data_IF_640952666362
#
_entry.id   IF_640952666362
#
_cell.length_a   1.000
_cell.length_b   1.000
_cell.length_c   1.000
_cell.angle_alpha   90.00
_cell.angle_beta   90.00
_cell.angle_gamma   90.00
#
_symmetry.space_group_name_H-M   'P 1'
#
loop_
_entity.id
_entity.type
_entity.pdbx_description
1 polymer ?
#
# COMPACT_ATOMS: atom_id res chain seq x y z
N UNK A 1 -3.70 -0.91 2.96
CA UNK A 1 -3.18 -0.35 1.57
C UNK A 1 -3.68 -1.41 0.04
N UNK A 2 -3.09 -2.37 0.18
CA UNK A 2 -3.00 -3.49 -0.73
C UNK A 2 -4.89 -3.07 -1.96
N UNK A 3 -5.59 -3.74 -1.08
CA UNK A 3 -7.00 -3.59 -1.65
C UNK A 3 -7.06 -2.29 -2.74
N UNK A 4 -6.97 -1.18 -1.82
CA UNK A 4 -6.57 0.02 -2.75
C UNK A 4 -5.87 0.57 -3.45
N UNK A 5 -4.79 -0.22 -3.46
CA UNK A 5 -3.55 0.37 -5.09
C UNK A 5 -4.35 -0.85 -5.59
N UNK A 6 -4.63 -2.40 -5.69
CA UNK A 6 -5.05 -3.30 -6.66
C UNK A 6 -6.26 -2.43 -7.39
N UNK A 7 -6.90 -2.19 -6.40
CA UNK A 7 -8.16 -0.93 -7.12
C UNK A 7 -7.57 -0.09 -8.08
N UNK A 8 -6.87 0.61 -7.43
CA UNK A 8 -6.35 1.64 -8.82
C UNK A 8 -5.67 1.32 -9.74
N UNK A 9 -4.73 -0.19 -9.68
CA UNK A 9 -4.74 -0.23 -11.20
C UNK A 9 -5.59 -0.76 -11.94
N UNK A 10 -7.11 -1.18 -11.54
CA UNK A 10 -7.78 -1.49 -11.60
C UNK A 10 -8.83 -0.32 -12.86
N UNK A 11 -8.98 0.62 -12.28
CA UNK A 11 -9.86 1.70 -12.02
C UNK A 11 -9.07 2.89 -12.89
N UNK A 12 -7.56 3.27 -13.46
CA UNK A 12 -7.02 3.50 -13.96
C UNK A 12 -6.35 2.99 -15.00
N UNK A 13 -6.46 2.16 -15.67
CA UNK A 13 -5.37 0.80 -16.87
C UNK A 13 -4.33 1.00 -16.19
N UNK A 14 -4.20 1.01 -15.40
CA UNK A 14 -2.41 0.76 -14.64
C UNK A 14 -1.58 1.76 -14.52
N UNK A 15 -2.58 3.38 -14.29
CA UNK A 15 -2.07 4.44 -14.11
C UNK A 15 -1.83 4.87 -15.58
N UNK A 16 -2.51 4.48 -16.95
CA UNK A 16 -2.55 4.97 -18.02
C UNK A 16 -3.72 6.18 -18.06
N UNK A 17 -4.52 6.10 -17.21
CA UNK A 17 -6.01 6.40 -17.34
C UNK A 17 -6.75 6.62 -18.84
N UNK A 18 -7.36 7.68 -19.24
CA UNK A 18 -8.04 7.38 -20.95
C UNK A 18 -9.15 7.72 -21.11
N UNK A 19 -9.73 7.71 -19.49
CA UNK A 19 -11.28 8.29 -19.00
C UNK A 19 -11.09 9.72 -18.80
N UNK A 20 -12.59 9.76 -18.22
CA UNK A 20 -13.23 10.95 -17.35
C UNK A 20 -11.87 11.95 -16.63
N UNK A 21 -11.46 10.96 -15.51
CA UNK A 21 -10.02 10.92 -14.74
C UNK A 21 -8.85 11.08 -15.56
N UNK A 22 -8.34 12.09 -15.07
CA UNK A 22 -6.64 12.49 -15.73
C UNK A 22 -5.71 12.72 -14.18
N UNK A 23 -4.30 12.53 -14.56
CA UNK A 23 -3.15 12.04 -13.30
C UNK A 23 -3.62 12.95 -12.75
N UNK A 24 -3.60 14.76 -13.21
CA UNK A 24 -3.87 15.93 -12.40
C UNK A 24 -4.53 16.04 -11.42
N UNK A 25 -5.93 15.09 -11.63
CA UNK A 25 -6.96 14.56 -10.82
C UNK A 25 -6.59 14.28 -9.37
N UNK A 26 -5.09 13.73 -9.47
CA UNK A 26 -5.16 12.93 -8.30
C UNK A 26 -6.25 11.93 -7.57
N UNK A 27 -6.72 11.27 -8.73
CA UNK A 27 -8.12 10.52 -8.19
C UNK A 27 -7.72 9.34 -8.74
N UNK A 28 -7.27 8.09 -8.37
CA UNK A 28 -7.17 6.91 -8.53
C UNK A 28 -7.83 6.02 -8.31
N UNK A 29 -9.17 6.00 -8.14
CA UNK A 29 -10.69 5.39 -7.93
C UNK A 29 -11.67 5.99 -8.71
N UNK A 30 -11.71 6.38 -9.73
CA UNK A 30 -12.45 7.56 -9.90
C UNK A 30 -13.41 8.03 -9.28
N UNK A 31 -13.51 8.54 -8.70
CA UNK A 31 -14.21 8.76 -6.97
C UNK A 31 -15.05 9.93 -7.98
N UNK A 32 -16.65 10.34 -7.78
CA UNK A 32 -17.43 10.95 -8.48
C UNK A 32 -17.73 10.64 -9.68
N UNK A 33 -16.94 10.09 -10.64
CA UNK A 33 -17.36 9.83 -12.29
C UNK A 33 -18.31 8.61 -12.38
N UNK A 34 -19.35 9.55 -13.03
CA UNK A 34 -20.40 8.46 -13.02
C UNK A 34 -21.03 8.53 -14.54
N UNK A 35 -21.26 7.24 -14.88
CA UNK A 35 -21.83 6.73 -16.25
C UNK A 35 -22.31 7.73 -17.28
N UNK A 36 -22.15 8.38 -18.04
CA UNK A 36 -23.11 9.73 -18.80
C UNK A 36 -22.64 11.00 -18.29
N UNK A 37 -21.91 11.13 -17.48
CA UNK A 37 -21.57 12.54 -17.13
C UNK A 37 -20.61 13.54 -17.74
N UNK A 38 -21.26 14.56 -17.97
CA UNK A 38 -20.21 16.00 -19.06
C UNK A 38 -19.42 15.96 -17.85
N UNK A 39 -18.17 16.13 -18.73
CA UNK A 39 -16.65 16.72 -18.56
C UNK A 39 -16.98 17.76 -16.85
N UNK A 40 -16.21 17.28 -15.63
CA UNK A 40 -16.00 17.97 -14.80
C UNK A 40 -16.66 17.38 -13.39
N UNK A 41 -17.22 16.34 -13.37
CA UNK A 41 -18.25 15.51 -12.60
C UNK A 41 -17.48 14.65 -11.01
N UNK A 42 -16.00 14.06 -12.14
CA UNK A 42 -15.14 13.69 -10.89
C UNK A 42 -14.62 14.25 -9.98
N UNK A 43 -14.14 13.31 -8.88
CA UNK A 43 -13.66 14.41 -7.85
C UNK A 43 -12.76 14.95 -8.42
N UNK A 44 -11.55 16.17 -7.69
CA UNK A 44 -10.17 16.44 -8.10
C UNK A 44 -9.71 16.54 -6.73
N UNK A 45 -8.03 16.28 -6.12
CA UNK A 45 -7.66 16.12 -4.99
C UNK A 45 -6.45 17.06 -5.50
N UNK A 46 -5.80 17.90 -4.14
CA UNK A 46 -4.60 19.04 -3.98
C UNK A 46 -3.37 18.12 -4.09
N UNK A 47 -3.84 17.05 -4.15
CA UNK A 47 -2.57 16.51 -3.93
C UNK A 47 -2.54 14.66 -3.88
N UNK A 48 -1.39 14.13 -4.41
CA UNK A 48 -1.90 12.41 -4.42
C UNK A 48 -2.32 11.60 -3.34
N UNK A 49 -1.72 12.09 -1.99
CA UNK A 49 -1.90 11.81 -0.24
C UNK A 49 -3.38 11.99 -0.32
N UNK A 50 -3.72 13.41 -0.60
CA UNK A 50 -5.18 13.38 -0.37
C UNK A 50 -6.23 12.76 -1.44
N UNK A 51 -5.66 12.49 -2.59
CA UNK A 51 -6.36 11.46 -3.48
C UNK A 51 -6.43 10.04 -2.94
N UNK A 52 -5.39 9.24 -2.29
CA UNK A 52 -5.43 8.19 -1.49
C UNK A 52 -6.26 7.99 -0.52
N UNK A 53 -6.05 9.42 0.16
CA UNK A 53 -6.80 9.14 1.16
C UNK A 53 -8.27 8.93 1.11
N UNK A 54 -8.81 9.61 0.40
CA UNK A 54 -10.21 10.11 -0.26
C UNK A 54 -10.50 8.45 -0.61
N UNK A 55 -9.63 7.73 -1.20
CA UNK A 55 -10.28 6.41 -1.84
C UNK A 55 -10.61 5.38 -0.82
N UNK A 56 -9.10 5.19 0.46
CA UNK A 56 -9.59 4.91 1.26
C UNK A 56 -10.57 4.78 1.95
N UNK A 57 -10.51 5.97 2.44
CA UNK A 57 -11.73 6.57 3.58
C UNK A 57 -13.34 5.94 2.80
N UNK A 58 -13.51 6.06 1.48
CA UNK A 58 -14.54 5.70 0.68
C UNK A 58 -14.70 4.21 0.39
N UNK A 59 -13.48 3.16 0.69
CA UNK A 59 -13.50 2.22 1.03
C UNK A 59 -14.01 1.75 2.01
N UNK A 60 -13.55 2.36 3.02
CA UNK A 60 -13.85 2.17 4.66
C UNK A 60 -15.26 2.55 4.75
N UNK A 61 -15.67 3.68 4.48
CA UNK A 61 -17.74 3.90 4.12
C UNK A 61 -17.88 2.13 3.50
N UNK A 62 -17.81 1.31 2.77
CA UNK A 62 -18.38 0.43 2.36
C UNK A 62 -17.81 -0.55 3.06
N UNK A 63 -16.99 -1.01 3.66
CA UNK A 63 -16.48 -2.11 4.54
C UNK A 63 -17.08 -2.13 6.07
N UNK A 64 -16.77 -0.62 6.52
CA UNK A 64 -17.22 -0.59 8.19
C UNK A 64 -18.35 0.44 8.33
N UNK A 65 -18.90 0.17 9.81
CA UNK A 65 -19.88 1.73 10.25
C UNK A 65 -19.08 2.30 11.18
N UNK A 66 -17.57 1.96 11.30
CA UNK A 66 -16.46 2.50 12.35
C UNK A 66 -16.48 3.76 12.18
N UNK A 67 -15.87 5.30 12.60
CA UNK A 67 -15.38 6.23 12.39
C UNK A 67 -14.27 6.52 11.54
N UNK A 68 -14.07 7.64 10.94
CA UNK A 68 -13.03 7.75 10.98
C UNK A 68 -11.67 8.11 11.48
N UNK A 69 -10.44 7.93 11.47
CA UNK A 69 -9.82 8.26 12.88
C UNK A 69 -9.18 10.08 12.04
N UNK A 70 -8.83 10.11 10.47
CA UNK A 70 -8.92 11.37 10.61
C UNK A 70 -10.14 12.01 9.65
N UNK A 71 -10.10 13.98 9.34
CA UNK A 71 -10.76 14.47 8.47
C UNK A 71 -11.08 13.56 6.92
N UNK A 72 -12.88 13.61 7.06
CA UNK A 72 -12.95 13.12 5.69
C UNK A 72 -12.97 14.17 4.34
N UNK A 73 -11.93 13.47 3.22
CA UNK A 73 -11.65 14.06 2.33
C UNK A 73 -12.41 13.50 1.44
N UNK A 74 -13.35 12.60 1.31
CA UNK A 74 -14.37 11.66 0.15
C UNK A 74 -15.12 12.48 0.25
N UNK A 75 -15.23 13.19 -1.09
CA UNK A 75 -16.33 13.74 -1.24
C UNK A 75 -18.10 13.02 -0.85
N UNK A 76 -17.92 11.72 -1.11
CA UNK A 76 -19.22 10.93 -1.53
C UNK A 76 -18.89 9.72 -0.52
N UNK A 77 -18.51 10.46 0.66
CA UNK A 77 -18.07 9.25 2.01
C UNK A 77 -19.65 9.03 2.18
N UNK A 78 -20.34 10.37 2.77
CA UNK A 78 -21.45 10.12 3.60
C UNK A 78 -22.67 9.34 2.17
N UNK A 79 -22.43 9.46 0.97
CA UNK A 79 -23.83 9.11 0.00
C UNK A 79 -23.63 7.53 0.22
N UNK A 80 -22.28 6.89 0.57
CA UNK A 80 -22.24 5.56 0.75
C UNK A 80 -23.34 4.69 2.07
N UNK A 81 -24.07 3.62 1.87
CA UNK A 81 -24.58 2.71 2.65
C UNK A 81 -23.46 2.06 3.66
N UNK A 82 -23.35 3.14 4.42
CA UNK A 82 -22.54 2.23 5.08
C UNK A 82 -22.06 0.84 5.79
N UNK A 83 -20.84 0.19 5.70
CA UNK A 83 -20.61 -1.19 6.34
C UNK A 83 -21.68 -2.58 5.04
N UNK A 84 -21.76 -1.40 4.14
CA UNK A 84 -22.79 -2.91 2.84
C UNK A 84 -21.83 -3.26 2.30
N UNK A 85 -20.57 -3.17 1.75
CA UNK A 85 -19.02 -4.14 1.12
C UNK A 85 -18.25 -4.80 2.05
N UNK A 86 -18.60 -5.56 3.02
CA UNK A 86 -17.04 -6.26 3.82
C UNK A 86 -16.30 -6.54 3.87
N UNK A 87 -16.73 -7.68 2.12
CA UNK A 87 -16.09 -8.05 1.29
C UNK A 87 -15.65 -7.54 0.17
N UNK A 88 -14.27 -7.89 -0.31
CA UNK A 88 -14.24 -7.46 -2.02
C UNK A 88 -15.37 -7.48 -2.75
N UNK A 89 -15.49 -8.66 -3.05
CA UNK A 89 -15.86 -9.40 -4.27
C UNK A 89 -17.71 -8.65 -4.08
N UNK A 90 -17.94 -7.71 -3.11
CA UNK A 90 -19.18 -6.90 -2.93
C UNK A 90 -18.96 -5.49 -3.45
N UNK A 91 -17.56 -5.24 -3.70
CA UNK A 91 -17.56 -3.43 -3.91
C UNK A 91 -18.51 -3.65 -5.75
N UNK A 92 -18.53 -5.65 -6.24
CA UNK A 92 -19.61 -4.92 -7.84
C UNK A 92 -21.17 -5.27 -6.79
N UNK A 93 -22.07 -4.17 -7.38
CA UNK A 93 -23.45 -4.18 -7.25
C UNK A 93 -24.07 -4.99 -7.02
N UNK A 94 -24.29 -5.66 -8.34
CA UNK A 94 -24.50 -7.13 -9.00
C UNK A 94 -24.43 -8.53 -8.44
N UNK A 95 -22.53 -8.31 -7.13
CA UNK A 95 -22.28 -9.68 -7.01
C UNK A 95 -23.15 -9.15 -5.24
N UNK A 96 -23.05 -8.13 -4.84
CA UNK A 96 -23.66 -7.86 -3.20
C UNK A 96 -24.90 -8.22 -2.92
N UNK A 97 -24.88 -9.08 -2.02
CA UNK A 97 -26.34 -9.94 -1.99
C UNK A 97 -27.75 -8.65 -1.25
N UNK A 98 -27.20 -7.16 -1.57
CA UNK A 98 -27.94 -6.53 -1.00
C UNK A 98 -28.09 -5.33 -2.05
N UNK A 99 -27.77 -5.69 -3.32
CA UNK A 99 -27.45 -4.55 -4.53
C UNK A 99 -26.31 -3.26 -3.92
N UNK A 100 -25.96 -2.61 -3.39
CA UNK A 100 -25.05 -1.81 -3.08
C UNK A 100 -23.20 -1.85 -3.19
N UNK A 101 -22.53 -1.39 -3.82
CA UNK A 101 -21.43 -1.56 -4.37
C UNK A 101 -20.97 -0.29 -4.48
N UNK A 102 -19.62 -0.59 -5.23
CA UNK A 102 -18.50 0.50 -5.54
C UNK A 102 -18.76 1.03 -7.28
N UNK A 103 -19.06 -0.34 -7.96
CA UNK A 103 -19.51 -0.25 -9.37
C UNK A 103 -20.76 -0.84 -9.51
N UNK A 104 -21.12 -0.25 -10.57
CA UNK A 104 -22.96 -0.13 -11.01
C UNK A 104 -23.06 -0.50 -12.23
N UNK A 105 -23.43 -1.59 -12.61
CA UNK A 105 -23.47 -3.13 -12.09
C UNK A 105 -22.52 -3.85 -11.64
N UNK A 106 -21.11 -3.24 -12.30
CA UNK A 106 -20.12 -4.23 -11.50
C UNK A 106 -19.76 -5.34 -11.49
N UNK A 107 -20.57 -6.45 -12.10
CA UNK A 107 -20.62 -7.77 -11.93
C UNK A 107 -18.86 -8.11 -12.15
N UNK A 108 -18.52 -9.04 -11.32
CA UNK A 108 -17.22 -9.65 -11.50
C UNK A 108 -15.99 -8.43 -10.63
N UNK A 109 -16.73 -7.05 -10.46
CA UNK A 109 -15.67 -6.30 -9.98
C UNK A 109 -14.52 -6.40 -8.99
N UNK A 110 -15.57 -6.62 -8.16
CA UNK A 110 -14.43 -7.40 -6.78
C UNK A 110 -13.45 -8.63 -7.19
N UNK A 111 -13.67 -9.54 -8.05
CA UNK A 111 -13.33 -10.90 -8.65
C UNK A 111 -11.99 -10.35 -9.33
N UNK A 112 -12.13 -9.13 -9.91
CA UNK A 112 -11.02 -8.44 -10.61
C UNK A 112 -9.81 -7.64 -10.05
N UNK A 113 -10.35 -7.30 -8.95
CA UNK A 113 -9.66 -6.16 -7.71
C UNK A 113 -8.84 -7.40 -7.05
N UNK A 114 -9.33 -8.33 -6.59
CA UNK A 114 -9.07 -9.30 -5.88
C UNK A 114 -7.59 -10.00 -6.68
N UNK A 115 -8.00 -10.53 -8.00
CA UNK A 115 -6.86 -10.88 -8.98
C UNK A 115 -5.91 -10.20 -9.15
N UNK A 116 -5.82 -8.96 -9.12
CA UNK A 116 -4.83 -7.75 -8.92
C UNK A 116 -4.16 -7.93 -7.62
N UNK A 117 -4.67 -8.16 -6.73
CA UNK A 117 -4.45 -7.99 -5.44
C UNK A 117 -3.07 -9.21 -5.15
N UNK A 118 -3.53 -10.57 -5.56
CA UNK A 118 -3.17 -11.74 -5.94
C UNK A 118 -1.66 -11.52 -6.73
N UNK A 119 -1.59 -10.89 -7.98
CA UNK A 119 -0.75 -10.65 -8.20
C UNK A 119 0.24 -9.63 -7.76
N UNK A 120 -0.15 -8.58 -6.97
CA UNK A 120 0.56 -7.53 -6.05
C UNK A 120 1.19 -8.82 -4.97
N UNK A 121 0.58 -9.13 -4.78
CA UNK A 121 1.36 -9.95 -3.46
C UNK A 121 2.24 -11.32 -3.78
N UNK A 122 2.13 -11.83 -5.56
CA UNK A 122 3.16 -12.71 -5.44
C UNK A 122 4.22 -12.08 -6.37
N UNK A 123 3.90 -10.96 -6.90
CA UNK A 123 5.08 -9.92 -6.73
C UNK A 123 6.33 -9.97 -6.18
N UNK A 124 7.53 -10.95 -6.51
CA UNK A 124 8.85 -10.60 -5.27
C UNK A 124 9.15 -9.30 -5.34
N UNK A 125 9.34 -9.29 -4.03
CA UNK A 125 9.96 -7.76 -3.72
C UNK A 125 11.77 -7.47 -4.29
N UNK A 126 11.66 -6.98 -5.63
CA UNK A 126 12.92 -6.62 -6.15
C UNK A 126 14.15 -6.51 -5.13
N UNK A 127 13.81 -6.24 -3.89
CA UNK A 127 15.01 -6.57 -3.17
C UNK A 127 14.89 -7.49 -2.00
N UNK A 128 13.56 -8.56 -2.43
CA UNK A 128 13.88 -10.17 -2.24
C UNK A 128 15.11 -10.55 -2.48
N UNK A 129 15.95 -11.26 -2.09
CA UNK A 129 16.82 -12.07 -2.88
C UNK A 129 16.10 -13.19 -3.48
N UNK A 130 16.14 -12.97 -4.91
CA UNK A 130 16.30 -13.79 -6.15
C UNK A 130 15.82 -15.15 -5.09
N UNK A 131 14.54 -16.03 -5.90
CA UNK A 131 14.63 -17.53 -5.43
C UNK A 131 15.87 -17.95 -6.44
N UNK A 132 16.66 -18.39 -5.69
CA UNK A 132 17.95 -19.89 -5.40
C UNK A 132 18.87 -18.56 -4.59
N UNK A 133 18.92 -17.50 -4.36
CA UNK A 133 19.98 -16.87 -3.84
C UNK A 133 20.39 -17.60 -2.22
N UNK A 134 21.39 -18.05 -1.86
CA UNK A 134 21.25 -19.11 -0.84
C UNK A 134 21.15 -18.12 0.28
N UNK A 135 20.17 -18.54 1.11
CA UNK A 135 19.69 -17.84 2.59
C UNK A 135 20.91 -17.14 3.43
N UNK A 136 20.92 -16.44 3.67
CA UNK A 136 22.00 -15.43 4.21
C UNK A 136 22.74 -16.38 5.74
N UNK A 137 23.80 -16.84 6.30
CA UNK A 137 23.76 -17.10 7.68
C UNK A 137 22.70 -16.92 8.48
N UNK A 138 23.34 -15.68 9.04
CA UNK A 138 22.40 -14.96 9.94
C UNK A 138 20.61 -14.99 9.89
N UNK A 139 19.88 -15.22 8.55
CA UNK A 139 18.50 -15.73 8.71
C UNK A 139 17.48 -16.82 9.27
N UNK A 140 18.68 -17.83 9.73
CA UNK A 140 18.22 -19.04 10.47
C UNK A 140 18.29 -18.58 11.55
N UNK A 141 19.35 -17.68 12.20
CA UNK A 141 19.51 -17.03 13.74
C UNK A 141 18.68 -16.17 14.21
N UNK A 142 17.41 -15.71 13.32
CA UNK A 142 16.04 -15.30 13.16
C UNK A 142 14.50 -15.52 13.01
N UNK A 143 14.65 -16.85 12.51
CA UNK A 143 14.05 -17.35 12.11
C UNK A 143 12.12 -17.16 12.87
N UNK A 144 12.61 -16.89 14.51
CA UNK A 144 11.89 -17.36 15.13
C UNK A 144 10.93 -15.57 15.32
N UNK A 145 12.10 -14.97 14.68
CA UNK A 145 11.15 -13.41 15.09
C UNK A 145 10.20 -12.98 14.21
N UNK A 146 9.28 -11.73 14.56
CA UNK A 146 8.84 -11.20 13.67
C UNK A 146 9.29 -10.72 12.34
N UNK A 147 8.25 -10.71 11.06
CA UNK A 147 8.54 -10.34 9.57
C UNK A 147 9.73 -8.86 10.21
N UNK A 148 8.56 -7.55 10.15
CA UNK A 148 9.65 -6.44 10.46
C UNK A 148 10.94 -6.62 10.86
N UNK A 149 11.33 -7.56 11.88
CA UNK A 149 12.17 -7.20 12.47
C UNK A 149 13.63 -7.79 11.24
N UNK A 150 13.03 -9.10 10.76
CA UNK A 150 14.27 -9.75 10.35
C UNK A 150 14.33 -8.74 8.75
N UNK A 151 13.18 -8.12 7.73
CA UNK A 151 13.63 -7.16 6.89
C UNK A 151 14.41 -5.66 7.43
N UNK A 152 14.29 -5.06 8.68
CA UNK A 152 14.98 -4.38 9.32
C UNK A 152 16.14 -4.65 9.24
N UNK A 153 16.73 -5.91 9.44
CA UNK A 153 18.27 -6.61 9.71
C UNK A 153 18.76 -6.57 8.36
N UNK A 154 17.68 -7.03 7.43
CA UNK A 154 18.55 -6.97 5.86
C UNK A 154 18.51 -5.67 5.37
N UNK A 155 17.86 -4.99 5.22
CA UNK A 155 17.97 -3.63 5.16
C UNK A 155 19.37 -3.03 5.24
N UNK A 156 19.29 -2.96 6.48
CA UNK A 156 20.63 -2.49 7.19
C UNK A 156 22.16 -3.18 6.69
N UNK A 157 21.74 -4.62 6.40
CA UNK A 157 22.75 -5.14 5.89
C UNK A 157 23.52 -5.20 4.20
N UNK A 158 22.41 -4.74 3.67
CA UNK A 158 22.55 -4.44 2.68
C UNK A 158 22.61 -2.96 2.20
N UNK A 159 22.57 -2.21 3.31
CA UNK A 159 22.91 -0.53 3.03
C UNK A 159 24.43 -0.70 3.74
N UNK A 160 24.75 -1.74 4.20
CA UNK A 160 26.42 -1.56 4.45
C UNK A 160 26.56 -0.82 5.50
N UNK A 161 25.33 -0.90 6.55
CA UNK A 161 24.87 -0.08 8.00
C UNK A 161 25.74 -1.19 8.88
N UNK A 162 25.46 -2.34 8.59
CA UNK A 162 25.81 -3.39 9.93
C UNK A 162 27.22 -4.08 9.19
N UNK A 163 28.23 -3.98 9.65
CA UNK A 163 29.24 -4.98 9.50
C UNK A 163 29.54 -5.85 9.64
N UNK A 164 28.50 -6.62 10.36
CA UNK A 164 28.08 -7.98 10.87
C UNK A 164 27.00 -8.49 11.08
N UNK A 165 26.49 -8.63 10.13
CA UNK A 165 24.86 -9.06 10.30
C UNK A 165 24.86 -10.42 11.24
N UNK A 166 25.40 -11.08 11.47
CA UNK A 166 25.69 -12.47 12.06
C UNK A 166 25.69 -12.09 13.51
N UNK A 167 26.39 -11.08 13.60
CA UNK A 167 26.81 -10.87 15.04
C UNK A 167 25.67 -10.41 15.90
N UNK A 168 24.68 -9.40 14.39
CA UNK A 168 23.44 -8.53 15.02
C UNK A 168 22.05 -9.86 15.38
N UNK A 169 21.98 -10.30 14.09
CA UNK A 169 21.39 -11.49 14.16
C UNK A 169 21.17 -12.29 15.72
N UNK A 170 22.82 -12.81 16.04
CA UNK A 170 22.54 -13.66 17.35
C UNK A 170 22.41 -12.72 18.45
N UNK A 171 22.44 -11.64 18.50
CA UNK A 171 21.73 -10.45 19.43
C UNK A 171 20.47 -10.15 19.57
N UNK A 172 19.33 -10.66 18.55
CA UNK A 172 18.12 -10.64 18.87
C UNK A 172 17.86 -10.71 20.04
N UNK A 173 16.89 -10.47 20.76
CA UNK A 173 16.15 -10.49 21.99
C UNK A 173 16.60 -10.44 23.13
N UNK A 174 17.97 -10.06 23.25
CA UNK A 174 18.53 -9.06 24.13
C UNK A 174 18.66 -7.59 23.67
N UNK A 175 18.62 -6.85 24.97
CA UNK A 175 18.27 -5.92 25.08
C UNK A 175 19.41 -4.52 24.68
N UNK A 176 19.39 -3.58 23.80
CA UNK A 176 20.41 -3.13 23.15
C UNK A 176 21.01 -1.89 24.37
N UNK A 177 22.04 -2.23 23.89
CA UNK A 177 23.14 -0.90 24.90
C UNK A 177 22.66 0.67 24.36
N UNK A 178 22.98 1.47 24.61
CA UNK A 178 23.09 2.98 24.46
C UNK A 178 24.04 2.87 23.08
N UNK A 179 25.41 2.32 23.54
CA UNK A 179 26.49 3.10 22.54
C UNK A 179 25.70 2.14 21.07
N UNK A 180 25.57 0.63 21.18
CA UNK A 180 25.36 -0.29 20.11
C UNK A 180 24.10 0.64 19.22
N UNK A 181 23.11 1.39 20.21
CA UNK A 181 22.30 2.50 19.35
C UNK A 181 22.32 3.74 18.81
N UNK A 182 23.58 4.26 19.47
CA UNK A 182 24.16 5.25 18.79
C UNK A 182 25.20 5.10 17.70
N UNK A 183 25.78 3.85 17.55
CA UNK A 183 26.79 3.53 16.81
C UNK A 183 25.48 3.00 15.43
N UNK A 184 24.33 2.78 15.34
CA UNK A 184 23.54 2.45 14.62
C UNK A 184 22.89 3.66 13.66
N UNK A 185 22.71 4.23 14.91
CA UNK A 185 22.04 5.73 14.43
C UNK A 185 22.83 6.93 13.81
N UNK A 186 24.23 6.72 13.98
CA UNK A 186 25.23 7.23 13.49
C UNK A 186 26.07 6.84 12.12
N UNK A 187 25.87 5.50 11.75
CA UNK A 187 26.07 5.07 10.55
C UNK A 187 24.53 5.33 9.66
N UNK A 188 23.59 5.45 9.86
CA UNK A 188 22.11 5.41 9.27
C UNK A 188 22.30 7.29 9.03
N UNK A 189 22.46 7.70 9.67
CA UNK A 189 22.96 9.08 9.22
C UNK A 189 24.13 9.31 8.27
N UNK A 190 24.97 8.80 8.56
CA UNK A 190 26.19 8.93 7.46
C UNK A 190 25.59 8.38 6.46
N UNK A 191 24.52 6.97 5.59
CA UNK A 191 24.20 6.99 4.92
C UNK A 191 23.48 7.65 4.17
N UNK A 192 22.01 8.42 5.03
CA UNK A 192 21.57 8.94 4.74
C UNK A 192 22.06 10.34 3.60
N UNK A 193 23.03 10.91 4.44
CA UNK A 193 23.99 12.25 3.38
C UNK A 193 24.14 12.13 2.39
N UNK A 194 25.03 10.25 2.28
CA UNK A 194 25.38 10.53 1.13
C UNK A 194 24.78 9.85 -0.13
N UNK A 195 23.59 9.21 0.20
CA UNK A 195 22.67 8.63 -0.40
C UNK A 195 21.53 10.30 -0.99
N UNK A 196 21.01 10.76 -0.42
CA UNK A 196 20.91 12.29 -0.65
C UNK A 196 21.98 13.35 -1.64
N UNK A 197 22.95 13.00 -1.94
CA UNK A 197 24.21 14.04 -2.56
C UNK A 197 24.61 13.09 -3.90
N UNK A 198 23.74 11.95 -4.45
CA UNK A 198 23.49 11.12 -5.16
C UNK A 198 22.09 11.19 -6.18
N UNK A 199 21.67 12.11 -6.22
CA UNK A 199 19.95 12.44 -7.49
C UNK A 199 20.62 12.09 -9.13
N UNK A 200 20.51 10.83 -8.98
CA UNK A 200 20.69 10.81 -10.53
C UNK A 200 21.79 10.20 -11.10
N UNK A 201 21.68 8.68 -11.29
CA UNK A 201 22.26 7.64 -12.13
C UNK A 201 21.21 7.22 -13.13
#
# INVERSE_FOLDING_TARGET
GDVAFAQSLHETDYFKYGGIVTPEMNNFAGIGALNGNATGQAASFPDPRTGVRAQIQHLKAYASTEALTKACVDPRFSLVSRGSAPYVEWLGAADNPNGKGWAVPGKGYGEKVTALLEQILRTEDPSSPAAGTPEPAWAKLVAGYPQYQKDGLEALAEAGILDSPETWAGRFGRDMTVGEAVGIMGKLLAWMRTAGENPAG
#
